data_IF_703597582462
#
_entry.id   IF_703597582462
#
_cell.length_a   1.000
_cell.length_b   1.000
_cell.length_c   1.000
_cell.angle_alpha   90.00
_cell.angle_beta   90.00
_cell.angle_gamma   90.00
#
_symmetry.space_group_name_H-M   'P 1'
#
loop_
_entity.id
_entity.type
_entity.pdbx_description
1 polymer ?
#
# COMPACT_ATOMS: atom_id res chain seq x y z
N UNK A 1 19.03 -12.82 -21.07
CA UNK A 1 17.90 -12.12 -21.07
C UNK A 1 16.50 -12.33 -20.71
N UNK A 2 15.95 -13.44 -20.53
CA UNK A 2 15.04 -14.11 -20.10
C UNK A 2 14.80 -13.86 -18.37
N UNK A 3 15.78 -14.46 -18.14
CA UNK A 3 15.92 -14.55 -16.42
C UNK A 3 15.31 -12.48 -15.81
N UNK A 4 16.19 -11.90 -16.47
CA UNK A 4 16.29 -10.54 -15.95
C UNK A 4 15.11 -9.70 -15.90
N UNK A 5 14.29 -10.13 -17.32
CA UNK A 5 12.86 -9.69 -17.39
C UNK A 5 12.15 -10.27 -16.41
N UNK A 6 11.89 -11.22 -16.10
CA UNK A 6 11.47 -12.42 -15.03
C UNK A 6 11.68 -11.35 -13.64
N UNK A 7 12.90 -11.35 -13.63
CA UNK A 7 13.47 -10.75 -11.95
C UNK A 7 12.83 -8.96 -11.80
N UNK A 8 12.64 -8.47 -13.15
CA UNK A 8 11.96 -7.50 -13.09
C UNK A 8 10.08 -7.32 -12.95
N UNK A 9 9.72 -8.21 -13.66
CA UNK A 9 8.62 -8.55 -13.67
C UNK A 9 7.95 -9.10 -12.07
N UNK A 10 8.67 -9.94 -11.42
CA UNK A 10 8.71 -9.97 -9.86
C UNK A 10 8.90 -8.95 -8.94
N UNK A 11 9.53 -8.06 -9.09
CA UNK A 11 9.71 -6.83 -8.65
C UNK A 11 8.87 -6.02 -8.62
N UNK A 12 8.77 -5.92 -9.80
CA UNK A 12 6.66 -4.91 -10.11
C UNK A 12 5.86 -5.35 -9.05
N UNK A 13 5.81 -6.58 -9.37
CA UNK A 13 4.79 -7.45 -8.64
C UNK A 13 4.53 -7.17 -7.13
N UNK A 14 6.00 -7.36 -6.60
CA UNK A 14 6.07 -7.00 -5.18
C UNK A 14 5.49 -5.89 -4.80
N UNK A 15 5.66 -4.85 -5.80
CA UNK A 15 5.70 -3.37 -5.47
C UNK A 15 3.89 -3.37 -5.57
N UNK A 16 3.60 -3.74 -6.90
CA UNK A 16 2.19 -3.64 -6.80
C UNK A 16 1.16 -3.92 -5.67
N UNK A 17 1.98 -5.50 -5.14
CA UNK A 17 1.48 -6.04 -3.83
C UNK A 17 1.40 -5.02 -2.37
N UNK A 18 2.44 -4.35 -2.37
CA UNK A 18 3.26 -3.32 -1.13
C UNK A 18 1.97 -2.56 -1.83
N UNK A 19 1.80 -2.11 -2.52
CA UNK A 19 0.98 -0.86 -2.70
C UNK A 19 -0.48 -1.05 -2.21
N UNK A 20 -0.93 -2.08 -2.85
CA UNK A 20 -2.56 -2.69 -2.57
C UNK A 20 -2.77 -2.74 -1.56
N UNK A 21 -1.90 -3.35 -0.56
CA UNK A 21 -2.27 -3.84 1.31
C UNK A 21 -1.94 -2.68 1.64
N UNK A 22 -1.21 -1.37 1.50
CA UNK A 22 -0.81 -0.24 2.04
C UNK A 22 -1.90 0.78 1.87
N UNK A 23 -2.98 0.36 0.81
CA UNK A 23 -4.22 1.22 1.40
C UNK A 23 -5.26 0.62 2.24
N UNK A 24 -5.07 -0.17 2.44
CA UNK A 24 -6.09 -1.06 3.35
C UNK A 24 -5.32 -0.05 4.88
N UNK A 25 -6.90 0.55 5.69
CA UNK A 25 -6.75 1.40 6.46
C UNK A 25 -6.16 0.51 7.72
N UNK A 26 -4.81 0.93 8.26
CA UNK A 26 -4.80 0.38 10.02
C UNK A 26 -5.49 1.99 10.58
N UNK A 27 -5.70 1.95 12.29
CA UNK A 27 -5.70 2.55 12.57
C UNK A 27 -4.41 3.92 13.31
N UNK A 28 -3.55 3.54 12.26
CA UNK A 28 -2.45 4.67 12.73
C UNK A 28 -2.77 6.05 11.64
N UNK A 29 -2.13 7.27 12.69
CA UNK A 29 -2.29 8.07 11.61
C UNK A 29 -1.36 8.15 10.59
N UNK A 30 -1.58 8.49 8.95
CA UNK A 30 -0.76 9.01 8.51
C UNK A 30 -1.51 10.36 7.77
N UNK A 31 -0.37 11.54 7.54
CA UNK A 31 -0.58 12.14 7.03
C UNK A 31 -1.46 12.24 5.43
N UNK A 32 -0.87 11.32 4.78
CA UNK A 32 -1.13 11.28 3.34
C UNK A 32 -2.64 10.73 3.91
N UNK A 33 -3.55 10.85 4.76
CA UNK A 33 -5.10 10.48 4.55
C UNK A 33 -5.27 12.09 4.80
N UNK A 34 -4.87 13.05 5.08
CA UNK A 34 -5.41 14.36 5.06
C UNK A 34 -5.10 15.19 3.88
N UNK A 35 -3.88 15.16 3.58
CA UNK A 35 -2.76 15.74 2.78
C UNK A 35 -3.88 16.33 1.48
N UNK A 36 -4.41 15.57 0.61
CA UNK A 36 -4.76 15.53 -0.49
C UNK A 36 -6.32 16.23 -0.10
N UNK A 37 -7.22 16.31 0.86
CA UNK A 37 -7.93 16.93 1.12
C UNK A 37 -8.09 18.58 0.46
N UNK A 38 -9.27 18.61 -0.49
CA UNK A 38 -9.33 19.91 -0.90
C UNK A 38 -10.11 20.89 0.39
N UNK A 39 -9.36 21.87 0.57
CA UNK A 39 -10.13 22.78 1.23
C UNK A 39 -10.28 24.41 0.88
N UNK A 40 -11.43 25.07 0.61
CA UNK A 40 -11.72 26.36 0.07
C UNK A 40 -10.35 27.29 0.94
N UNK A 41 -9.78 27.70 0.06
CA UNK A 41 -9.04 28.75 0.70
C UNK A 41 -9.61 30.39 -0.59
N UNK A 42 -10.13 31.24 0.14
CA UNK A 42 -10.58 32.02 -0.06
C UNK A 42 -10.78 32.16 -1.77
N UNK A 43 -11.74 31.50 -1.97
CA UNK A 43 -12.88 31.24 -3.25
C UNK A 43 -12.13 30.21 -4.09
N UNK A 44 -10.70 29.59 -3.93
CA UNK A 44 -10.13 28.69 -4.23
C UNK A 44 -9.61 27.26 -3.94
N UNK A 45 -9.82 26.38 -4.52
CA UNK A 45 -9.51 24.83 -3.90
C UNK A 45 -8.25 24.53 -3.78
N UNK A 46 -7.50 24.50 -2.57
CA UNK A 46 -6.30 23.87 -2.54
C UNK A 46 -6.03 22.65 -1.71
N UNK A 47 -5.41 22.01 -2.36
CA UNK A 47 -4.78 20.63 -1.18
C UNK A 47 -4.20 21.12 0.30
N UNK A 48 -4.72 20.42 1.12
CA UNK A 48 -4.91 20.50 2.60
C UNK A 48 -3.52 20.56 3.25
N UNK A 49 -2.59 20.30 2.71
CA UNK A 49 -0.50 20.43 2.62
C UNK A 49 -0.47 21.41 2.04
N UNK A 50 -1.10 22.17 1.51
CA UNK A 50 -0.60 23.64 1.08
C UNK A 50 -1.36 24.59 1.58
N UNK A 51 -2.20 24.18 3.05
CA UNK A 51 -2.80 25.48 3.39
C UNK A 51 -2.18 25.38 5.21
N UNK A 52 -1.81 24.42 5.34
CA UNK A 52 -1.67 23.46 6.90
C UNK A 52 -0.33 22.48 7.08
N UNK A 53 0.29 22.84 8.04
CA UNK A 53 1.05 21.63 8.45
C UNK A 53 0.53 20.67 9.25
N UNK A 54 0.70 19.24 9.27
CA UNK A 54 -0.11 18.26 9.38
C UNK A 54 0.94 17.61 10.27
N UNK A 55 0.64 16.78 11.06
CA UNK A 55 1.91 16.32 12.52
C UNK A 55 0.49 14.98 12.66
N UNK A 56 2.01 14.02 13.25
CA UNK A 56 0.94 13.25 14.08
C UNK A 56 1.07 12.89 15.68
N UNK A 57 0.35 12.83 16.31
CA UNK A 57 0.38 12.92 17.71
C UNK A 57 -0.01 11.18 18.04
N UNK A 58 1.18 10.80 18.27
CA UNK A 58 0.29 9.11 18.93
C UNK A 58 -0.26 8.84 19.84
N UNK A 59 -1.18 7.96 20.31
CA UNK A 59 -1.52 6.94 19.16
C UNK A 59 -2.18 6.97 18.11
N UNK A 60 -3.18 7.80 17.89
CA UNK A 60 -4.30 7.93 17.11
C UNK A 60 -5.13 9.11 16.61
N UNK A 61 -3.97 10.17 16.78
CA UNK A 61 -4.32 11.68 16.62
C UNK A 61 -3.93 12.16 15.44
N UNK A 62 -4.08 12.90 14.51
CA UNK A 62 -3.67 14.12 14.01
C UNK A 62 -4.10 15.10 13.61
N UNK A 63 -2.93 15.96 13.81
CA UNK A 63 -2.95 17.51 14.57
C UNK A 63 -2.99 18.24 12.79
N UNK A 64 -3.44 19.32 12.73
CA UNK A 64 -3.79 19.99 11.70
C UNK A 64 -3.72 21.43 12.38
N UNK A 65 -2.47 21.81 11.92
CA UNK A 65 -2.05 23.49 12.45
C UNK A 65 -2.01 24.36 10.94
N UNK A 66 -3.40 25.03 11.01
CA UNK A 66 -3.66 26.17 9.58
C UNK A 66 -2.21 27.08 9.57
N UNK A 67 -1.79 27.20 8.80
CA UNK A 67 -0.86 28.94 8.42
C UNK A 67 -1.36 29.59 8.59
N UNK A 68 -2.63 30.44 8.44
CA UNK A 68 -3.57 31.65 8.37
C UNK A 68 -4.64 30.79 9.36
N UNK A 69 -4.89 31.75 10.29
CA UNK A 69 -6.20 31.51 11.35
C UNK A 69 -7.29 31.76 10.82
N UNK A 70 -7.95 32.23 9.46
CA UNK A 70 -8.46 32.51 8.64
C UNK A 70 -9.42 30.77 7.98
N UNK A 71 -8.47 30.32 7.67
CA UNK A 71 -8.67 29.19 7.07
C UNK A 71 -9.12 28.00 8.23
N UNK A 72 -8.81 28.18 9.49
CA UNK A 72 -9.35 27.12 10.31
C UNK A 72 -10.94 26.15 10.15
N UNK A 73 -12.33 27.75 9.83
CA UNK A 73 -13.18 27.00 9.98
C UNK A 73 -13.36 26.65 8.76
N UNK A 74 -12.54 27.05 7.19
CA UNK A 74 -12.95 25.86 6.06
C UNK A 74 -12.07 24.74 6.29
N UNK A 75 -11.05 24.11 6.75
CA UNK A 75 -10.33 23.48 7.03
C UNK A 75 -11.24 22.48 7.79
N UNK A 76 -11.85 22.97 8.54
CA UNK A 76 -12.66 22.04 9.94
C UNK A 76 -13.62 21.77 8.86
N UNK A 77 -14.38 22.65 8.18
CA UNK A 77 -15.62 22.08 7.36
C UNK A 77 -15.20 20.86 6.13
N UNK A 78 -14.25 21.24 5.51
CA UNK A 78 -13.62 20.44 4.71
C UNK A 78 -13.39 18.99 5.03
N UNK A 79 -12.59 19.13 6.18
CA UNK A 79 -12.41 17.63 7.21
C UNK A 79 -13.88 16.75 7.20
N UNK A 80 -14.67 17.81 8.12
CA UNK A 80 -16.05 17.13 8.27
C UNK A 80 -16.88 16.53 6.83
N UNK A 81 -16.64 17.63 5.78
CA UNK A 81 -17.30 16.88 4.75
C UNK A 81 -16.60 15.69 3.88
N UNK A 82 -15.26 15.37 4.44
CA UNK A 82 -14.56 14.40 3.97
C UNK A 82 -15.13 13.06 4.23
N UNK A 83 -15.19 11.97 3.22
CA UNK A 83 -15.44 10.47 3.30
C UNK A 83 -14.94 9.65 4.25
N UNK A 84 -13.67 10.72 5.19
CA UNK A 84 -12.77 9.69 6.05
C UNK A 84 -13.58 9.41 7.41
N UNK A 85 -14.64 9.72 8.04
CA UNK A 85 -15.53 9.86 9.30
C UNK A 85 -15.04 9.85 10.25
N UNK A 86 -13.92 11.23 10.21
CA UNK A 86 -13.30 11.36 11.03
C UNK A 86 -14.17 12.89 12.21
N UNK A 87 -13.96 12.92 13.34
CA UNK A 87 -14.68 14.16 13.74
C UNK A 87 -13.28 15.07 14.10
N UNK A 88 -13.27 16.55 13.37
CA UNK A 88 -12.68 17.32 13.73
C UNK A 88 -12.83 18.07 15.06
N UNK A 89 -12.00 17.97 16.10
CA UNK A 89 -11.95 19.21 17.32
C UNK A 89 -11.47 20.12 17.21
N UNK A 90 -11.61 21.06 17.73
CA UNK A 90 -10.76 22.22 17.36
C UNK A 90 -10.38 22.80 18.70
N UNK A 91 -9.22 23.52 18.67
CA UNK A 91 -8.32 23.55 19.50
C UNK A 91 -7.45 24.65 19.99
N UNK A 92 -8.13 25.83 19.72
CA UNK A 92 -6.83 27.41 19.17
C UNK A 92 -7.22 26.98 18.04
N UNK A 93 -6.24 27.10 17.28
CA UNK A 93 -5.48 27.49 16.03
C UNK A 93 -5.51 25.68 15.33
N UNK A 94 -5.06 24.78 16.22
CA UNK A 94 -5.08 23.29 15.74
C UNK A 94 -6.60 22.99 15.59
N UNK A 95 -6.21 21.90 14.56
CA UNK A 95 -7.53 20.87 14.73
C UNK A 95 -7.24 19.78 14.50
N UNK A 96 -7.25 19.57 15.66
CA UNK A 96 -7.08 17.69 16.12
C UNK A 96 -8.21 16.56 15.58
N UNK A 97 -7.83 15.63 14.93
CA UNK A 97 -8.22 14.68 14.45
C UNK A 97 -8.61 13.44 14.98
N UNK A 98 -9.35 12.94 15.74
CA UNK A 98 -9.05 11.46 16.40
C UNK A 98 -9.87 9.74 15.32
N UNK A 99 -8.57 9.32 15.25
CA UNK A 99 -8.78 8.10 14.59
C UNK A 99 -9.63 7.15 15.51
N UNK A 100 -10.63 7.02 15.40
CA UNK A 100 -11.37 5.86 16.22
C UNK A 100 -10.82 4.63 15.96
N UNK A 101 -10.62 3.68 17.51
CA UNK A 101 -9.89 2.32 16.56
C UNK A 101 -10.99 1.21 15.41
N UNK A 102 -10.08 0.46 15.10
CA UNK A 102 -10.91 -0.67 14.41
C UNK A 102 -11.37 -1.30 15.22
N UNK A 103 -12.30 -1.81 15.30
CA UNK A 103 -13.25 -2.96 15.94
C UNK A 103 -12.64 -4.12 15.02
N UNK A 104 -12.86 -5.29 16.12
CA UNK A 104 -12.11 -6.50 15.92
C UNK A 104 -12.71 -7.51 14.78
N UNK A 105 -13.78 -7.33 14.77
CA UNK A 105 -14.22 -7.56 13.57
C UNK A 105 -13.96 -7.41 12.25
N UNK A 106 -13.72 -5.79 12.07
CA UNK A 106 -12.81 -5.08 11.53
C UNK A 106 -11.84 -5.59 10.73
N UNK A 107 -10.45 -5.99 12.24
CA UNK A 107 -9.50 -5.90 11.85
C UNK A 107 -9.41 -7.45 11.55
N UNK A 108 -10.55 -8.35 11.59
CA UNK A 108 -10.57 -10.00 11.32
C UNK A 108 -10.69 -9.68 9.54
N UNK A 109 -11.62 -8.90 9.39
CA UNK A 109 -12.26 -8.34 7.94
C UNK A 109 -10.95 -8.34 6.83
N UNK A 110 -10.24 -7.18 7.60
CA UNK A 110 -8.80 -6.22 7.14
C UNK A 110 -8.18 -7.69 6.91
N UNK A 111 -7.67 -8.76 7.89
CA UNK A 111 -6.56 -9.76 7.69
C UNK A 111 -7.02 -10.65 6.67
N UNK A 112 -8.42 -11.07 6.69
CA UNK A 112 -8.94 -11.70 5.74
C UNK A 112 -8.33 -11.37 4.33
N UNK A 113 -8.72 -10.13 3.98
CA UNK A 113 -8.71 -9.29 2.80
C UNK A 113 -7.51 -9.68 2.16
N UNK A 114 -6.23 -8.94 3.42
CA UNK A 114 -4.80 -8.83 2.53
C UNK A 114 -4.67 -10.85 2.31
N UNK A 115 -4.92 -11.62 3.06
CA UNK A 115 -4.98 -12.97 3.16
C UNK A 115 -5.22 -13.17 1.32
N UNK A 116 -6.20 -12.83 0.96
CA UNK A 116 -7.40 -13.44 -0.27
C UNK A 116 -6.19 -12.70 -1.09
N UNK A 117 -5.98 -11.26 -1.33
CA UNK A 117 -4.93 -10.45 -1.90
C UNK A 117 -3.95 -11.31 -2.23
N UNK A 118 -3.36 -11.48 -1.24
CA UNK A 118 -1.66 -12.27 -1.49
C UNK A 118 -1.86 -13.51 -2.58
N UNK A 119 -3.04 -14.11 -2.07
CA UNK A 119 -3.39 -15.25 -2.87
C UNK A 119 -3.28 -14.75 -4.44
N UNK A 120 -3.76 -13.74 -4.34
CA UNK A 120 -4.05 -13.43 -6.03
C UNK A 120 -3.00 -13.58 -6.77
N UNK A 121 -2.24 -12.39 -5.87
CA UNK A 121 -0.72 -12.30 -6.49
C UNK A 121 0.50 -13.76 -6.64
N UNK A 122 0.17 -15.08 -5.72
CA UNK A 122 0.83 -15.97 -5.73
C UNK A 122 0.15 -16.50 -7.07
N UNK A 123 -1.03 -16.58 -8.02
CA UNK A 123 -1.54 -16.93 -9.34
C UNK A 123 -0.96 -16.09 -9.83
N UNK A 124 -0.74 -14.89 -10.24
CA UNK A 124 -0.39 -13.95 -11.30
C UNK A 124 1.20 -14.66 -11.16
N UNK A 125 1.94 -14.82 -9.97
CA UNK A 125 3.46 -15.19 -9.84
C UNK A 125 3.56 -16.78 -10.99
N UNK A 126 2.86 -17.39 -10.11
CA UNK A 126 2.86 -18.91 -10.97
C UNK A 126 2.52 -18.79 -12.19
N UNK A 127 1.30 -18.04 -13.53
CA UNK A 127 1.18 -17.60 -14.47
C UNK A 127 2.57 -17.24 -15.02
N UNK A 128 3.47 -16.20 -14.73
CA UNK A 128 4.75 -15.21 -15.15
C UNK A 128 5.76 -16.25 -14.85
N UNK A 129 6.01 -17.45 -14.02
CA UNK A 129 6.65 -18.40 -13.95
C UNK A 129 6.65 -19.51 -15.31
N UNK A 130 5.31 -19.91 -15.33
CA UNK A 130 4.92 -20.62 -16.11
C UNK A 130 4.78 -20.50 -17.80
N UNK A 131 4.93 -19.01 -18.41
CA UNK A 131 5.07 -18.43 -19.12
C UNK A 131 6.56 -18.41 -19.75
N UNK A 132 7.42 -17.65 -18.41
CA UNK A 132 8.99 -17.97 -19.00
C UNK A 132 9.45 -19.37 -19.14
N UNK A 133 8.69 -20.15 -18.46
CA UNK A 133 9.03 -21.65 -18.66
C UNK A 133 8.75 -22.37 -19.78
N UNK A 134 7.66 -21.84 -20.27
CA UNK A 134 7.65 -22.20 -21.76
C UNK A 134 8.34 -21.25 -23.00
N UNK A 135 9.07 -19.96 -22.94
CA UNK A 135 9.45 -19.79 -23.21
C UNK A 135 11.15 -19.95 -23.15
N UNK A 136 11.30 -20.64 -22.27
CA UNK A 136 12.99 -21.54 -22.39
C UNK A 136 12.58 -22.65 -23.26
N UNK A 137 11.34 -23.44 -23.11
CA UNK A 137 11.46 -24.68 -23.89
C UNK A 137 11.07 -24.52 -25.23
N UNK A 138 11.04 -23.14 -25.53
CA UNK A 138 10.56 -22.69 -27.11
C UNK A 138 12.02 -22.70 -27.61
N UNK A 139 12.74 -21.89 -26.60
CA UNK A 139 14.17 -21.61 -27.01
C UNK A 139 15.38 -22.78 -27.01
N UNK A 140 14.97 -23.85 -25.88
CA UNK A 140 15.85 -25.40 -25.86
C UNK A 140 15.41 -26.00 -27.36
N UNK A 141 14.07 -26.05 -27.99
CA UNK A 141 13.36 -26.92 -29.13
C UNK A 141 13.45 -26.40 -30.40
N UNK A 142 13.96 -25.09 -30.26
CA UNK A 142 14.82 -24.32 -31.29
C UNK A 142 16.18 -24.60 -31.69
N UNK A 143 17.14 -24.99 -30.47
CA UNK A 143 18.68 -25.52 -30.16
C UNK A 143 19.23 -24.28 -30.11
N UNK A 144 18.36 -22.92 -29.19
CA UNK A 144 19.36 -21.73 -29.29
C UNK A 144 19.73 -21.84 -27.97
N UNK A 145 19.40 -22.70 -26.90
CA UNK A 145 19.89 -23.26 -25.57
C UNK A 145 20.26 -24.43 -25.66
N UNK A 146 21.47 -24.79 -25.21
CA UNK A 146 21.89 -26.05 -24.43
C UNK A 146 21.33 -26.53 -23.35
N UNK A 147 20.89 -28.46 -23.15
CA UNK A 147 20.14 -28.68 -21.95
C UNK A 147 20.63 -28.36 -20.55
N UNK A 148 22.05 -28.09 -20.23
CA UNK A 148 22.53 -27.43 -19.55
C UNK A 148 21.88 -25.92 -19.04
N UNK A 149 21.83 -24.95 -20.08
CA UNK A 149 21.02 -23.97 -19.66
C UNK A 149 20.06 -23.51 -19.42
N UNK A 150 19.12 -24.63 -20.16
CA UNK A 150 17.87 -24.95 -19.78
C UNK A 150 17.66 -25.33 -18.25
N UNK A 151 18.42 -25.99 -17.80
CA UNK A 151 18.41 -26.54 -16.45
C UNK A 151 18.70 -25.30 -15.29
N UNK A 152 19.81 -24.97 -15.99
CA UNK A 152 20.00 -23.76 -14.98
C UNK A 152 18.92 -22.54 -14.84
N UNK A 153 18.13 -21.98 -16.19
CA UNK A 153 17.47 -21.01 -15.62
C UNK A 153 15.70 -22.03 -15.55
N UNK A 154 15.50 -23.07 -15.50
CA UNK A 154 14.80 -23.64 -14.39
C UNK A 154 14.95 -23.84 -12.79
N UNK A 155 16.35 -23.84 -12.30
CA UNK A 155 16.42 -23.67 -11.28
C UNK A 155 16.86 -22.71 -10.31
N UNK A 156 17.33 -21.35 -11.75
CA UNK A 156 17.11 -19.74 -11.03
C UNK A 156 15.83 -19.36 -10.84
N UNK A 157 14.67 -19.48 -11.46
CA UNK A 157 13.24 -19.19 -11.91
C UNK A 157 13.11 -19.99 -10.56
N UNK A 158 13.18 -20.91 -10.13
CA UNK A 158 12.21 -21.45 -9.07
C UNK A 158 13.27 -20.77 -7.64
N UNK A 159 14.14 -20.50 -7.40
CA UNK A 159 14.94 -19.68 -6.39
C UNK A 159 14.48 -18.16 -6.39
N UNK A 160 13.58 -17.44 -7.75
CA UNK A 160 13.18 -16.51 -7.61
C UNK A 160 11.75 -16.37 -7.61
N UNK A 161 10.76 -17.63 -7.46
CA UNK A 161 9.66 -17.67 -7.29
C UNK A 161 9.49 -18.16 -5.64
N UNK A 162 10.70 -18.76 -5.11
CA UNK A 162 10.75 -18.82 -3.35
C UNK A 162 10.70 -17.77 -2.87
N UNK A 163 11.76 -16.95 -3.41
CA UNK A 163 12.35 -15.77 -2.25
C UNK A 163 11.14 -14.53 -2.66
N UNK A 164 10.56 -14.59 -4.15
CA UNK A 164 9.57 -13.62 -3.90
C UNK A 164 8.07 -14.56 -3.18
N UNK A 165 7.59 -15.35 -3.09
CA UNK A 165 7.10 -15.79 -1.93
C UNK A 165 6.99 -15.77 -0.84
N UNK A 166 8.04 -15.67 -0.13
CA UNK A 166 8.91 -15.20 1.39
C UNK A 166 8.40 -13.89 1.17
N UNK A 167 9.07 -12.87 0.09
CA UNK A 167 8.88 -11.43 0.33
C UNK A 167 7.04 -11.16 0.70
N UNK A 168 6.11 -12.19 -0.15
CA UNK A 168 4.89 -11.89 0.00
C UNK A 168 4.41 -12.24 1.10
N UNK A 169 4.59 -13.28 1.67
CA UNK A 169 4.38 -13.85 3.04
C UNK A 169 5.08 -12.74 4.31
N UNK A 170 5.93 -12.48 4.26
CA UNK A 170 6.77 -11.02 5.28
C UNK A 170 5.55 -9.82 4.72
N UNK A 171 5.39 -9.59 4.03
CA UNK A 171 4.58 -8.43 3.80
C UNK A 171 3.28 -8.02 4.00
N UNK A 172 2.73 -9.67 3.95
CA UNK A 172 1.35 -10.08 4.89
C UNK A 172 1.71 -9.93 6.41
N UNK A 173 2.46 -10.82 7.02
CA UNK A 173 2.39 -10.38 8.36
C UNK A 173 2.94 -9.31 8.46
N UNK A 174 3.69 -8.89 7.95
CA UNK A 174 4.13 -6.74 8.61
C UNK A 174 2.73 -6.38 8.98
N UNK A 175 2.26 -6.24 7.84
CA UNK A 175 0.91 -5.43 7.73
C UNK A 175 -0.18 -6.35 8.05
N UNK A 176 -0.87 -7.26 8.79
CA UNK A 176 -1.35 -7.67 9.91
C UNK A 176 -1.09 -7.60 11.37
N UNK A 177 0.14 -7.71 11.13
CA UNK A 177 0.56 -7.22 12.92
C UNK A 177 0.68 -5.50 12.79
N UNK A 178 0.58 -4.73 12.06
CA UNK A 178 0.25 -3.42 12.13
C UNK A 178 -1.31 -3.50 12.17
N UNK A 179 -1.93 -3.61 11.76
CA UNK A 179 -3.93 -3.94 12.12
C UNK A 179 -3.95 -4.51 13.30
N UNK A 180 -3.52 -5.88 13.63
CA UNK A 180 -3.29 -5.89 15.06
C UNK A 180 -3.54 -5.11 16.01
N UNK A 181 -2.06 -4.35 16.35
CA UNK A 181 -1.37 -3.45 16.96
C UNK A 181 -2.48 -2.14 17.15
N UNK A 182 -2.89 -1.94 15.98
CA UNK A 182 -3.60 -0.62 16.09
C UNK A 182 -4.81 0.15 16.92
#
# INVERSE_FOLDING_TARGET
>A
MLIEKFKEQTKRLLEDFFNEIIGFRTSRPTTALVDNIKVDCYGSLSPLKHVASVSIKLPNVIIVEPWDEGLVFSIKKALESSRLGLTPSQDGKQIKLFLPPLSRERKDELIKLIGSTKEEYRVKLRERRDELLGEVKEEFDKKEISEDEKFRLKEETQKIVEQTNKSLDSQEKQKADEILNS
#
